data_IF_972052210013
#
_entry.id   IF_972052210013
#
_cell.length_a   1.000
_cell.length_b   1.000
_cell.length_c   1.000
_cell.angle_alpha   90.00
_cell.angle_beta   90.00
_cell.angle_gamma   90.00
#
_symmetry.space_group_name_H-M   'P 1'
#
loop_
_entity.id
_entity.type
_entity.pdbx_description
1 polymer ?
#
# COMPACT_ATOMS: atom_id res chain seq x y z
N UNK A 1 -0.84 3.59 -20.86
CA UNK A 1 -0.06 3.70 -19.74
C UNK A 1 -0.42 4.91 -19.35
N UNK A 2 -0.29 6.26 -20.61
CA UNK A 2 0.42 7.84 -19.83
C UNK A 2 -1.46 8.32 -19.37
N UNK A 3 -2.68 7.90 -19.52
CA UNK A 3 -3.90 8.23 -18.73
C UNK A 3 -4.03 8.18 -17.32
N UNK A 4 -3.15 6.89 -16.91
CA UNK A 4 -3.49 5.82 -15.22
C UNK A 4 -2.54 7.22 -14.52
N UNK A 5 -1.27 7.26 -15.03
CA UNK A 5 0.06 8.44 -14.72
C UNK A 5 -0.84 9.12 -14.32
N UNK A 6 -1.82 10.01 -15.10
CA UNK A 6 -2.10 11.63 -14.75
C UNK A 6 -2.80 11.99 -13.45
N UNK A 7 -3.57 10.86 -13.28
CA UNK A 7 -4.44 10.33 -11.74
C UNK A 7 -3.67 10.48 -11.23
N UNK A 8 -2.37 9.40 -11.36
CA UNK A 8 -1.79 9.54 -10.00
C UNK A 8 -0.64 10.51 -9.67
N UNK A 9 -0.48 10.71 -10.81
CA UNK A 9 0.61 12.00 -10.68
C UNK A 9 -0.45 13.30 -9.46
N UNK A 10 -1.27 13.92 -9.71
CA UNK A 10 -1.80 14.45 -8.80
C UNK A 10 -2.24 14.28 -7.15
N UNK A 11 -1.61 12.81 -7.00
CA UNK A 11 -1.79 12.79 -5.54
C UNK A 11 -0.19 12.01 -5.14
N UNK A 12 0.35 12.19 -6.29
CA UNK A 12 2.17 11.34 -5.95
C UNK A 12 2.53 11.80 -4.80
N UNK A 13 2.78 12.93 -3.93
CA UNK A 13 2.44 13.60 -2.90
C UNK A 13 2.14 12.37 -1.26
N UNK A 14 1.16 11.69 -1.79
CA UNK A 14 0.30 10.89 -0.91
C UNK A 14 1.28 9.61 -1.16
N UNK A 15 1.39 9.33 -2.18
CA UNK A 15 1.91 7.57 -2.82
C UNK A 15 3.57 8.11 -2.42
N UNK A 16 3.80 9.21 -2.21
CA UNK A 16 5.10 9.23 -1.57
C UNK A 16 5.49 8.73 -0.40
N UNK A 17 4.62 9.29 0.92
CA UNK A 17 4.72 9.75 1.98
C UNK A 17 4.01 7.92 2.72
N UNK A 18 3.07 7.72 1.81
CA UNK A 18 2.92 5.73 2.19
C UNK A 18 3.94 4.93 2.02
N UNK A 19 4.63 5.44 0.64
CA UNK A 19 5.87 4.58 0.37
C UNK A 19 6.91 4.56 1.55
N UNK A 20 6.70 5.75 2.11
CA UNK A 20 7.85 6.17 3.36
C UNK A 20 7.66 5.46 4.48
N UNK A 21 6.71 5.32 4.81
CA UNK A 21 5.81 5.11 5.74
C UNK A 21 6.07 2.98 5.78
N UNK A 22 5.29 2.64 4.62
CA UNK A 22 5.95 0.78 4.09
C UNK A 22 7.16 1.32 5.26
N UNK A 23 8.01 1.67 3.75
CA UNK A 23 9.60 1.51 4.12
C UNK A 23 10.05 1.67 5.43
N UNK A 24 9.55 2.49 6.44
CA UNK A 24 9.87 2.40 7.62
C UNK A 24 9.26 1.11 8.49
N UNK A 25 8.23 0.34 7.82
CA UNK A 25 7.67 -0.83 8.56
C UNK A 25 8.49 -2.09 8.23
N UNK A 26 8.75 -1.75 6.91
CA UNK A 26 9.93 -3.07 6.53
C UNK A 26 11.51 -2.52 7.76
N UNK A 27 11.90 -1.91 7.26
CA UNK A 27 12.96 -1.35 8.22
C UNK A 27 12.87 -1.98 9.48
N UNK A 28 11.76 -1.66 10.12
CA UNK A 28 11.66 -1.87 11.98
C UNK A 28 11.29 -3.07 11.75
N UNK A 29 10.49 -3.81 11.39
CA UNK A 29 10.23 -5.56 10.96
C UNK A 29 12.46 -6.31 10.60
N UNK A 30 12.50 -5.44 10.05
CA UNK A 30 14.04 -6.19 10.13
C UNK A 30 15.22 -6.25 11.46
N UNK A 31 14.84 -4.95 12.01
CA UNK A 31 15.27 -5.22 13.37
C UNK A 31 14.55 -5.52 14.42
N UNK A 32 12.94 -6.15 14.65
CA UNK A 32 12.60 -7.25 15.22
C UNK A 32 13.22 -8.57 15.30
N UNK A 33 13.90 -8.88 14.07
CA UNK A 33 14.41 -10.02 13.79
C UNK A 33 15.57 -10.20 13.82
N UNK A 34 16.39 -9.25 14.07
CA UNK A 34 17.93 -8.89 14.58
C UNK A 34 17.92 -8.49 15.98
N UNK A 35 17.17 -8.30 16.94
CA UNK A 35 16.72 -8.41 18.16
C UNK A 35 16.69 -10.05 18.33
N UNK A 36 15.39 -10.61 18.07
CA UNK A 36 15.31 -11.58 18.26
C UNK A 36 16.44 -12.59 17.98
N UNK A 37 17.36 -12.86 17.22
CA UNK A 37 18.67 -13.30 16.94
C UNK A 37 19.24 -13.35 18.16
N UNK A 38 19.42 -11.93 18.67
CA UNK A 38 20.67 -11.67 19.68
C UNK A 38 19.90 -12.36 20.84
N UNK A 39 18.69 -12.40 21.36
CA UNK A 39 18.18 -13.00 22.46
C UNK A 39 18.58 -14.63 22.23
N UNK A 40 18.23 -14.88 20.91
CA UNK A 40 18.05 -16.69 20.83
C UNK A 40 20.14 -16.95 21.43
N UNK A 41 20.99 -15.96 20.35
CA UNK A 41 22.08 -16.77 20.86
C UNK A 41 22.41 -16.10 21.73
N UNK A 42 22.20 -15.25 22.80
CA UNK A 42 22.08 -14.82 24.17
C UNK A 42 21.69 -16.20 24.95
N UNK A 43 20.85 -16.95 24.65
CA UNK A 43 20.41 -17.88 25.72
C UNK A 43 20.94 -19.51 25.23
N UNK A 44 21.49 -19.14 23.88
CA UNK A 44 22.15 -20.58 24.26
C UNK A 44 23.26 -20.58 24.98
N UNK A 45 24.24 -18.80 24.93
CA UNK A 45 25.34 -19.06 25.48
C UNK A 45 25.43 -18.72 26.61
N UNK A 46 24.16 -19.27 27.81
CA UNK A 46 23.83 -19.84 28.39
C UNK A 46 23.69 -18.44 29.46
N UNK A 47 23.60 -17.27 29.44
CA UNK A 47 23.31 -16.24 29.72
C UNK A 47 21.95 -16.05 30.84
N UNK A 48 22.02 -15.91 32.07
CA UNK A 48 20.58 -15.73 33.15
C UNK A 48 20.25 -14.23 33.44
N UNK A 49 21.35 -13.51 32.71
CA UNK A 49 20.39 -12.14 33.13
C UNK A 49 19.38 -11.61 32.02
N UNK A 50 18.05 -11.57 33.48
CA UNK A 50 16.50 -11.59 33.63
C UNK A 50 16.43 -10.15 32.63
N UNK A 51 17.18 -8.92 33.14
CA UNK A 51 17.09 -7.44 32.83
C UNK A 51 17.58 -7.61 31.18
N UNK A 52 18.73 -8.31 30.88
CA UNK A 52 18.67 -8.54 29.28
C UNK A 52 17.48 -9.29 28.57
N UNK A 53 17.05 -10.09 28.92
CA UNK A 53 15.64 -10.60 28.41
C UNK A 53 14.57 -9.55 28.08
N UNK A 54 13.92 -9.00 29.63
CA UNK A 54 13.24 -8.46 29.53
C UNK A 54 13.51 -6.73 28.79
N UNK A 55 14.54 -6.45 28.81
CA UNK A 55 15.01 -5.27 27.61
C UNK A 55 14.62 -5.67 26.27
N UNK A 56 15.42 -6.92 25.93
CA UNK A 56 14.79 -7.35 24.49
C UNK A 56 13.64 -7.06 23.78
N UNK A 57 13.14 -8.13 25.12
CA UNK A 57 11.67 -8.38 24.88
C UNK A 57 11.08 -6.78 24.27
N UNK A 58 11.08 -5.87 25.05
CA UNK A 58 10.51 -5.11 25.25
C UNK A 58 10.76 -3.79 23.77
N UNK A 59 11.95 -4.21 23.26
CA UNK A 59 12.69 -3.62 21.97
C UNK A 59 11.97 -4.05 20.69
N UNK A 60 11.62 -5.65 20.95
CA UNK A 60 11.09 -6.43 19.74
C UNK A 60 9.61 -6.46 19.69
N UNK A 61 8.85 -5.60 21.53
CA UNK A 61 7.22 -5.28 20.87
C UNK A 61 7.74 -3.76 20.52
N UNK A 62 8.33 -3.20 20.71
CA UNK A 62 8.05 -1.79 20.33
C UNK A 62 8.76 -1.85 18.81
N UNK A 63 9.83 -2.60 18.16
CA UNK A 63 9.81 -2.42 17.16
C UNK A 63 8.41 -3.29 16.06
N UNK A 64 7.70 -3.94 16.82
CA UNK A 64 6.27 -4.84 15.96
C UNK A 64 5.40 -3.58 15.76
N UNK A 65 5.17 -3.01 17.13
CA UNK A 65 4.31 -2.04 16.91
C UNK A 65 4.58 -0.61 16.34
N UNK A 66 5.92 -0.46 15.72
CA UNK A 66 6.33 1.01 14.70
C UNK A 66 5.87 0.46 13.24
N UNK A 67 6.60 -1.57 13.27
CA UNK A 67 6.04 -1.67 11.96
C UNK A 67 4.61 -1.94 11.68
N UNK A 68 3.52 -2.26 12.74
CA UNK A 68 1.83 -2.32 12.21
C UNK A 68 1.05 -0.81 12.31
N UNK A 69 1.68 0.35 12.78
CA UNK A 69 1.26 1.41 12.93
C UNK A 69 1.66 2.18 11.45
N UNK A 70 3.11 1.94 11.34
CA UNK A 70 3.39 2.53 9.99
C UNK A 70 2.80 1.75 8.91
N UNK A 71 2.71 0.80 8.74
CA UNK A 71 1.95 0.07 7.77
C UNK A 71 0.92 0.06 7.61
N UNK A 72 -0.13 0.34 8.71
CA UNK A 72 -1.65 1.03 8.97
C UNK A 72 -1.63 1.89 8.21
N UNK A 73 -1.30 3.44 8.82
CA UNK A 73 -1.15 4.58 8.49
C UNK A 73 -0.73 4.58 6.82
N UNK A 74 0.01 3.87 6.24
CA UNK A 74 0.61 3.93 5.10
C UNK A 74 -0.53 3.42 4.27
N UNK A 75 -1.10 2.38 4.42
CA UNK A 75 -2.34 1.51 3.73
C UNK A 75 -3.62 2.58 3.74
N UNK A 76 -3.75 3.36 4.65
CA UNK A 76 -4.81 4.35 4.55
C UNK A 76 -4.43 5.23 3.88
N UNK A 77 -3.40 5.58 3.56
CA UNK A 77 -3.15 6.77 2.71
C UNK A 77 -3.18 6.22 1.37
N UNK A 78 -2.70 5.61 0.87
CA UNK A 78 -2.71 4.89 -0.60
C UNK A 78 -3.95 4.30 -1.25
N UNK A 79 -5.33 3.99 -0.05
CA UNK A 79 -6.72 3.54 -0.28
C UNK A 79 -6.89 4.72 -0.75
N UNK A 80 -7.21 5.76 0.43
CA UNK A 80 -7.72 7.52 0.22
C UNK A 80 -7.00 7.95 -1.18
N UNK A 81 -5.72 7.28 -1.51
CA UNK A 81 -5.51 8.22 -2.61
C UNK A 81 -5.74 7.19 -4.18
N UNK A 82 -6.14 5.98 -4.06
CA UNK A 82 -6.56 5.06 -4.86
C UNK A 82 -8.25 5.71 -5.12
N UNK A 83 -8.75 5.22 -4.18
CA UNK A 83 -10.27 5.21 -4.42
C UNK A 83 -10.59 6.69 -4.61
N UNK A 84 -9.74 7.91 -4.37
CA UNK A 84 -10.35 9.12 -5.28
C UNK A 84 -10.14 9.52 -6.68
N UNK A 85 -9.25 8.43 -6.96
CA UNK A 85 -8.65 7.98 -8.47
C UNK A 85 -9.22 7.52 -9.20
N UNK A 86 -10.11 6.30 -8.61
CA UNK A 86 -10.82 5.85 -9.05
C UNK A 86 -12.10 6.33 -9.79
N UNK A 87 -12.53 7.13 -8.35
CA UNK A 87 -13.19 8.29 -8.24
C UNK A 87 -13.29 9.04 -9.65
N UNK A 88 -12.41 9.55 -9.63
CA UNK A 88 -12.31 10.94 -10.76
C UNK A 88 -11.86 10.19 -12.46
N UNK A 89 -11.36 8.43 -12.54
CA UNK A 89 -11.90 8.00 -13.77
C UNK A 89 -12.73 7.60 -14.05
N UNK A 90 -13.43 7.09 -13.12
CA UNK A 90 -15.36 6.86 -13.23
C UNK A 90 -15.99 8.70 -13.49
N UNK A 91 -16.03 9.20 -13.29
CA UNK A 91 -16.69 10.61 -13.81
C UNK A 91 -16.43 10.97 -14.68
N UNK A 92 -14.91 10.93 -15.57
CA UNK A 92 -14.45 11.35 -16.41
C UNK A 92 -14.77 10.29 -17.79
N UNK A 93 -14.91 9.12 -17.49
CA UNK A 93 -15.68 7.76 -18.37
C UNK A 93 -16.90 8.67 -18.54
N UNK A 94 -17.77 8.25 -17.48
CA UNK A 94 -19.27 8.87 -17.53
C UNK A 94 -19.35 10.43 -18.18
N UNK A 95 -18.55 11.27 -17.87
CA UNK A 95 -18.66 12.52 -19.33
C UNK A 95 -17.95 12.13 -20.05
N UNK A 96 -17.43 11.45 -20.65
CA UNK A 96 -17.00 11.04 -21.98
C UNK A 96 -18.37 10.28 -23.07
N UNK A 97 -18.74 8.91 -22.10
CA UNK A 97 -20.27 8.60 -22.86
C UNK A 97 -21.42 9.82 -22.92
N UNK A 98 -21.47 10.72 -22.01
CA UNK A 98 -22.65 11.63 -22.50
C UNK A 98 -21.98 12.39 -23.71
N UNK A 99 -20.88 12.40 -23.86
CA UNK A 99 -20.29 13.29 -25.07
C UNK A 99 -20.35 12.95 -26.46
N UNK A 100 -20.14 11.63 -26.30
CA UNK A 100 -20.24 10.56 -27.39
C UNK A 100 -21.49 10.49 -28.46
N UNK A 101 -21.20 10.29 -29.65
CA UNK A 101 -22.04 10.01 -30.83
C UNK A 101 -23.33 9.02 -30.33
N UNK A 102 -24.63 8.93 -30.84
CA UNK A 102 -25.55 8.20 -30.03
C UNK A 102 -25.55 6.73 -30.50
N UNK A 103 -24.95 6.75 -32.09
CA UNK A 103 -24.66 5.52 -32.57
C UNK A 103 -23.63 4.81 -32.00
N UNK A 104 -22.22 5.42 -31.77
CA UNK A 104 -21.12 4.91 -30.76
C UNK A 104 -21.60 4.31 -29.43
N UNK A 105 -22.49 4.90 -28.69
CA UNK A 105 -23.05 4.55 -27.36
C UNK A 105 -24.04 2.96 -27.43
N UNK A 106 -25.15 3.39 -28.36
CA UNK A 106 -26.52 2.35 -28.74
C UNK A 106 -25.43 1.17 -28.99
N UNK A 107 -24.51 0.83 -29.96
CA UNK A 107 -23.13 -0.12 -30.33
C UNK A 107 -22.78 -1.06 -29.12
N UNK A 108 -22.45 -0.02 -28.05
CA UNK A 108 -22.32 -0.96 -26.68
C UNK A 108 -23.47 -1.55 -26.18
N UNK A 109 -22.73 -2.97 -25.58
CA UNK A 109 -24.14 -3.31 -24.68
C UNK A 109 -23.97 -2.84 -23.46
N UNK A 110 -25.04 -2.35 -22.52
CA UNK A 110 -25.04 -2.13 -20.96
C UNK A 110 -24.20 -3.03 -20.02
N UNK A 111 -23.89 -4.43 -20.29
CA UNK A 111 -23.06 -5.33 -19.96
C UNK A 111 -21.22 -4.92 -20.04
N UNK A 112 -21.04 -4.57 -21.18
CA UNK A 112 -19.74 -3.98 -21.40
C UNK A 112 -19.41 -2.45 -21.23
N UNK A 113 -20.41 -1.60 -20.76
CA UNK A 113 -20.89 -0.41 -20.28
C UNK A 113 -20.30 -0.49 -18.72
N UNK A 114 -21.15 -1.59 -17.90
CA UNK A 114 -20.78 -2.25 -16.47
C UNK A 114 -19.71 -2.06 -16.37
N UNK A 115 -18.81 -3.22 -17.24
CA UNK A 115 -17.56 -3.53 -17.09
C UNK A 115 -16.04 -2.74 -17.08
N UNK A 116 -16.58 -1.77 -18.05
CA UNK A 116 -15.92 -0.28 -18.55
C UNK A 116 -15.63 0.12 -17.22
N UNK A 117 -16.90 0.47 -16.95
CA UNK A 117 -16.81 1.59 -15.64
C UNK A 117 -16.78 1.34 -14.10
N UNK A 118 -17.54 0.22 -14.00
CA UNK A 118 -17.28 -0.66 -12.86
C UNK A 118 -16.22 -1.60 -12.64
N UNK A 119 -16.13 -2.66 -13.32
CA UNK A 119 -15.30 -3.94 -12.85
C UNK A 119 -13.93 -3.17 -13.22
N UNK A 120 -13.30 -3.17 -14.48
CA UNK A 120 -12.05 -2.12 -14.63
C UNK A 120 -11.43 -0.98 -14.10
N UNK A 121 -12.10 -0.51 -13.42
CA UNK A 121 -11.89 0.83 -12.94
C UNK A 121 -10.85 0.17 -11.41
N UNK A 122 -12.50 -0.59 -10.98
CA UNK A 122 -12.26 -1.31 -9.46
C UNK A 122 -10.88 -2.05 -9.50
N UNK A 123 -10.36 -2.89 -10.69
CA UNK A 123 -9.66 -3.72 -10.63
C UNK A 123 -8.31 -2.63 -9.98
N UNK A 124 -7.97 -1.59 -10.65
CA UNK A 124 -6.95 -0.87 -10.93
C UNK A 124 -6.70 -0.56 -8.88
N UNK A 125 -7.78 -0.46 -8.18
CA UNK A 125 -7.49 -0.60 -6.56
C UNK A 125 -6.67 -1.53 -6.00
N UNK A 126 -6.24 -2.42 -6.37
CA UNK A 126 -4.74 -3.45 -6.34
C UNK A 126 -3.50 -2.66 -6.35
N UNK A 127 -3.56 -2.59 -7.36
CA UNK A 127 -2.38 -2.08 -7.89
C UNK A 127 -1.85 -0.87 -7.43
N UNK A 128 -2.90 -0.19 -7.08
CA UNK A 128 -3.03 1.47 -6.92
C UNK A 128 -2.39 1.51 -4.88
N UNK A 129 -3.30 0.92 -4.89
CA UNK A 129 -3.63 0.85 -3.19
C UNK A 129 -2.47 0.15 -2.40
N UNK A 130 -2.44 -1.06 -3.16
CA UNK A 130 -1.45 -2.51 -2.23
C UNK A 130 0.13 -2.31 -3.22
N UNK A 131 -0.14 -2.89 -4.09
CA UNK A 131 1.11 -2.47 -5.11
C UNK A 131 2.20 -1.91 -4.90
N UNK A 132 1.89 -0.35 -4.80
CA UNK A 132 2.84 1.07 -5.10
C UNK A 132 3.57 1.24 -3.60
N UNK A 133 2.91 0.93 -2.76
CA UNK A 133 3.67 1.40 -1.36
C UNK A 133 4.28 -0.12 -0.87
N UNK A 134 3.38 -1.48 -0.75
CA UNK A 134 3.58 -2.81 0.05
C UNK A 134 4.83 -3.16 -1.15
N UNK A 135 4.90 -3.43 -2.53
CA UNK A 135 6.07 -3.85 -3.57
C UNK A 135 7.05 -3.21 -3.61
N UNK A 136 6.87 -2.18 -3.47
CA UNK A 136 7.87 -0.95 -3.26
C UNK A 136 8.53 -0.74 -2.36
N UNK A 137 8.25 -0.75 -1.31
CA UNK A 137 8.96 -0.83 0.10
C UNK A 137 9.47 -2.20 0.58
N UNK A 138 9.41 -3.64 -0.20
CA UNK A 138 9.78 -4.56 0.04
C UNK A 138 10.72 -5.01 -0.87
N UNK A 139 11.08 -4.12 -1.52
CA UNK A 139 12.35 -3.96 -2.81
C UNK A 139 13.49 -3.74 -1.98
N UNK A 140 13.14 -3.08 -1.01
CA UNK A 140 14.39 -2.49 0.35
C UNK A 140 14.80 -3.52 1.01
N UNK A 141 13.83 -3.98 1.00
CA UNK A 141 13.91 -5.43 2.23
C UNK A 141 14.88 -6.13 1.76
N UNK A 142 16.00 -7.18 2.45
CA UNK A 142 16.16 -8.09 1.58
C UNK A 142 15.38 -9.31 1.25
#
# INVERSE_FOLDING_TARGET
MGLIKQYVEKRKGRYFTSILLAIVGVVSNLFSYVYMARLIVSLISGNRDIEFYFSTCLMILLMFVIKEVAAGISTTISHEATFNSLGEIRNDISNKLFKMPLGDVMSRSSGELKNIIVDQVDSMETSLAHLVPEFTANLVGP
#
